data_IF_093477857235
#
_entry.id   IF_093477857235
#
_cell.length_a   1.000
_cell.length_b   1.000
_cell.length_c   1.000
_cell.angle_alpha   90.00
_cell.angle_beta   90.00
_cell.angle_gamma   90.00
#
_symmetry.space_group_name_H-M   'P 1'
#
loop_
_entity.id
_entity.type
_entity.pdbx_description
1 polymer ?
#
# COMPACT_ATOMS: atom_id res chain seq x y z
N UNK A 1 -15.11 6.16 10.36
CA UNK A 1 -15.71 5.03 9.81
C UNK A 1 -14.14 4.64 9.51
N UNK A 2 -13.52 3.58 9.54
CA UNK A 2 -12.31 2.51 9.35
C UNK A 2 -11.99 2.18 7.92
N UNK A 3 -11.19 2.64 7.23
CA UNK A 3 -10.98 2.91 5.72
C UNK A 3 -9.77 2.11 5.69
N UNK A 4 -9.38 1.08 4.80
CA UNK A 4 -8.26 0.60 4.51
C UNK A 4 -8.02 1.01 2.62
N UNK A 5 -6.65 1.81 2.55
CA UNK A 5 -5.95 2.27 1.02
C UNK A 5 -4.89 0.98 1.12
N UNK A 6 -4.91 0.51 0.10
CA UNK A 6 -4.00 -0.23 -0.57
C UNK A 6 -3.22 0.47 -1.70
N UNK A 7 -2.08 0.46 -1.11
CA UNK A 7 -1.18 1.11 -2.25
C UNK A 7 -0.22 0.23 -3.35
N UNK A 8 -0.21 -0.23 -4.46
CA UNK A 8 0.25 -1.39 -5.27
C UNK A 8 1.10 -0.87 -6.39
N UNK A 9 1.36 0.34 -6.66
CA UNK A 9 1.64 1.31 -7.83
C UNK A 9 2.24 2.95 -7.40
N UNK A 10 3.06 3.36 -7.63
CA UNK A 10 3.37 4.95 -7.79
C UNK A 10 2.19 5.73 -7.74
N UNK A 11 1.34 5.19 -9.18
CA UNK A 11 0.34 6.39 -9.22
C UNK A 11 -0.93 6.46 -8.73
N UNK A 12 -0.86 4.99 -8.14
CA UNK A 12 -1.79 5.16 -6.68
C UNK A 12 -1.92 5.89 -5.64
N UNK A 13 -0.39 5.93 -5.76
CA UNK A 13 -0.31 6.83 -3.96
C UNK A 13 -0.23 8.47 -4.50
N UNK A 14 -0.07 9.29 -5.59
CA UNK A 14 -0.35 10.36 -5.86
C UNK A 14 -2.10 10.33 -6.16
N UNK A 15 -2.44 8.98 -6.63
CA UNK A 15 -4.15 9.38 -6.47
C UNK A 15 -4.76 9.23 -5.34
N UNK A 16 -3.91 8.52 -4.11
CA UNK A 16 -5.01 8.46 -3.30
C UNK A 16 -3.98 9.49 -1.80
N UNK A 17 -3.01 10.05 -2.07
CA UNK A 17 -2.85 11.17 -1.09
C UNK A 17 -3.99 12.16 -0.83
N UNK A 18 -4.56 12.82 -1.87
CA UNK A 18 -5.19 14.19 -1.57
C UNK A 18 -6.87 13.44 -0.45
N UNK A 19 -7.31 12.14 -1.31
CA UNK A 19 -8.33 11.35 -0.56
C UNK A 19 -8.24 10.98 1.23
N UNK A 20 -6.58 10.00 1.27
CA UNK A 20 -5.95 10.09 2.31
C UNK A 20 -6.13 11.35 3.49
N UNK A 21 -5.81 12.23 2.99
CA UNK A 21 -5.83 13.53 4.01
C UNK A 21 -7.23 14.01 3.98
N UNK A 22 -8.07 14.20 3.29
CA UNK A 22 -9.79 14.75 3.53
C UNK A 22 -10.45 13.14 3.83
N UNK A 23 -9.80 12.00 4.23
CA UNK A 23 -10.90 10.94 4.96
C UNK A 23 -10.35 11.65 6.43
N UNK A 24 -8.79 11.66 6.80
CA UNK A 24 -8.54 11.99 8.39
C UNK A 24 -8.89 13.35 8.49
N UNK A 25 -8.97 14.03 7.54
CA UNK A 25 -9.58 15.64 8.15
C UNK A 25 -11.38 15.45 8.58
N UNK A 26 -11.85 14.43 7.77
CA UNK A 26 -13.32 14.24 8.34
C UNK A 26 -13.15 13.38 9.71
N UNK A 27 -12.28 12.96 9.91
CA UNK A 27 -12.25 12.26 11.56
C UNK A 27 -12.06 10.71 11.01
N UNK A 28 -11.95 10.36 9.99
CA UNK A 28 -11.44 8.41 9.58
C UNK A 28 -10.48 8.30 10.11
N UNK A 29 -10.78 6.98 10.64
CA UNK A 29 -9.57 5.85 10.62
C UNK A 29 -8.89 5.38 9.44
N UNK A 30 -8.00 5.88 9.14
CA UNK A 30 -7.03 5.72 7.88
C UNK A 30 -6.07 4.79 8.19
N UNK A 31 -6.17 3.71 7.71
CA UNK A 31 -5.19 2.59 7.45
C UNK A 31 -4.56 2.48 5.84
N UNK A 32 -3.02 2.25 6.05
CA UNK A 32 -2.69 2.47 4.63
C UNK A 32 -1.36 1.50 4.43
N UNK A 33 -1.93 0.67 3.46
CA UNK A 33 -0.33 -0.54 3.38
C UNK A 33 -0.21 -0.39 1.98
N UNK A 34 1.29 -1.28 1.87
CA UNK A 34 1.86 -1.32 0.49
C UNK A 34 2.45 -2.67 0.11
N UNK A 35 2.85 -2.47 -0.75
CA UNK A 35 3.86 -3.90 -0.89
C UNK A 35 5.52 -3.37 -0.97
N UNK A 36 6.42 -3.87 -0.76
CA UNK A 36 8.21 -3.61 -1.16
C UNK A 36 8.07 -3.64 -2.52
N UNK A 37 8.41 -2.18 -3.03
CA UNK A 37 8.25 -2.14 -4.24
C UNK A 37 8.89 -0.63 -4.29
N UNK A 38 10.52 -0.50 -5.18
CA UNK A 38 11.12 0.96 -5.22
C UNK A 38 10.51 1.99 -4.72
N UNK A 39 9.60 2.03 -6.67
CA UNK A 39 9.07 3.21 -7.02
C UNK A 39 8.55 3.51 -5.93
N UNK A 40 6.74 2.27 -5.38
CA UNK A 40 5.68 2.41 -4.63
C UNK A 40 6.42 3.28 -3.50
N UNK A 41 7.15 2.13 -2.94
CA UNK A 41 7.99 3.15 -1.36
C UNK A 41 8.25 4.59 -1.64
N UNK A 42 9.14 4.76 -2.48
CA UNK A 42 9.67 6.08 -2.79
C UNK A 42 8.75 7.15 -3.12
N UNK A 43 7.48 6.75 -3.69
CA UNK A 43 6.44 7.38 -3.58
C UNK A 43 5.74 7.95 -2.60
N UNK A 44 5.36 7.03 -1.79
CA UNK A 44 4.69 7.09 -0.62
C UNK A 44 6.21 7.91 0.76
N UNK A 45 7.18 7.53 0.37
CA UNK A 45 8.02 8.68 1.90
C UNK A 45 8.53 9.97 1.33
N UNK A 46 8.08 10.04 -0.26
CA UNK A 46 7.95 11.34 -0.88
C UNK A 46 6.71 12.34 -0.32
N UNK A 47 5.65 11.73 -0.69
CA UNK A 47 4.48 12.38 -0.40
C UNK A 47 3.97 11.96 1.29
N UNK A 48 5.08 12.05 2.43
CA UNK A 48 4.36 11.51 3.61
C UNK A 48 3.31 10.75 3.89
N UNK A 49 3.16 9.78 2.84
CA UNK A 49 1.71 8.71 3.17
C UNK A 49 2.46 7.85 3.76
N UNK A 50 1.96 7.87 5.42
CA UNK A 50 2.44 7.05 6.53
C UNK A 50 1.85 5.48 5.64
N UNK A 51 2.44 4.85 4.93
CA UNK A 51 2.02 3.20 4.69
C UNK A 51 2.91 1.95 5.50
N UNK A 52 2.45 0.87 5.72
CA UNK A 52 2.37 -0.34 6.28
C UNK A 52 2.91 -1.27 5.56
N UNK A 53 4.11 -1.80 5.04
CA UNK A 53 4.93 -2.05 4.22
C UNK A 53 4.51 -4.12 4.17
N UNK A 54 3.50 -4.56 3.28
CA UNK A 54 3.50 -5.99 3.96
C UNK A 54 3.74 -6.48 2.73
N UNK A 55 4.34 -7.31 2.19
CA UNK A 55 5.27 -8.34 1.20
C UNK A 55 5.56 -7.71 0.20
N UNK A 56 6.43 -8.21 -0.65
CA UNK A 56 6.94 -7.74 -1.80
C UNK A 56 6.44 -8.15 -3.34
N UNK A 57 7.05 -6.91 -4.35
CA UNK A 57 6.52 -6.98 -5.38
C UNK A 57 6.72 -8.46 -6.65
N UNK A 58 7.62 -9.27 -6.02
CA UNK A 58 7.74 -10.79 -6.53
C UNK A 58 9.22 -10.12 -8.13
N UNK A 59 9.59 -9.06 -8.15
CA UNK A 59 10.73 -9.09 -9.57
C UNK A 59 9.83 -8.78 -10.88
N UNK A 60 10.76 -9.20 -12.02
CA UNK A 60 9.90 -9.07 -13.23
C UNK A 60 9.33 -10.40 -13.93
N UNK A 61 9.56 -11.75 -13.21
CA UNK A 61 8.84 -12.89 -13.91
C UNK A 61 7.56 -13.10 -12.80
N UNK A 62 6.57 -13.86 -13.74
CA UNK A 62 4.87 -13.12 -13.93
C UNK A 62 4.79 -14.93 -12.19
N UNK A 63 5.63 -15.90 -12.65
CA UNK A 63 5.44 -16.72 -11.04
C UNK A 63 5.76 -15.95 -9.72
N UNK A 64 6.91 -15.15 -9.95
CA UNK A 64 7.89 -14.68 -8.69
C UNK A 64 6.29 -13.76 -8.54
N UNK A 65 5.75 -12.90 -9.12
CA UNK A 65 4.72 -11.71 -9.15
C UNK A 65 3.55 -12.53 -8.18
N UNK A 66 2.91 -14.01 -9.26
CA UNK A 66 2.33 -14.33 -7.92
C UNK A 66 1.79 -15.17 -7.21
N UNK A 67 3.37 -16.32 -6.76
CA UNK A 67 3.87 -16.18 -5.61
C UNK A 67 3.92 -15.27 -4.34
N UNK A 68 4.55 -14.23 -4.47
CA UNK A 68 4.53 -13.05 -4.12
C UNK A 68 3.39 -12.51 -3.59
N UNK A 69 2.19 -11.82 -4.26
CA UNK A 69 0.75 -11.83 -4.32
C UNK A 69 0.57 -12.52 -3.49
N UNK A 70 0.26 -13.80 -3.11
CA UNK A 70 -0.02 -14.95 -2.60
C UNK A 70 -0.09 -15.19 -1.18
N UNK A 71 1.53 -14.81 -1.12
CA UNK A 71 2.28 -14.93 0.28
C UNK A 71 1.93 -13.64 0.87
N UNK A 72 1.73 -12.35 0.46
CA UNK A 72 1.24 -11.02 0.91
C UNK A 72 0.06 -11.57 1.06
N UNK A 73 -0.89 -11.96 0.67
CA UNK A 73 -2.44 -12.02 1.42
C UNK A 73 -2.35 -12.88 2.64
N UNK A 74 -1.57 -13.86 2.57
CA UNK A 74 -1.53 -14.45 3.87
C UNK A 74 -0.66 -13.16 4.80
N UNK A 75 0.17 -12.53 4.79
CA UNK A 75 0.80 -11.82 5.64
C UNK A 75 -0.18 -10.14 6.09
N UNK A 76 -1.58 -10.42 5.11
CA UNK A 76 -2.73 -9.10 5.64
C UNK A 76 -3.51 -9.78 6.18
N UNK A 77 -3.98 -11.83 6.35
CA UNK A 77 -5.31 -12.15 7.17
C UNK A 77 -3.58 -12.02 8.58
N UNK A 78 -2.45 -11.56 8.82
CA UNK A 78 -2.00 -11.36 10.27
C UNK A 78 -2.26 -10.57 10.81
N UNK A 79 -2.26 -9.44 9.77
CA UNK A 79 -1.99 -7.39 10.33
C UNK A 79 -3.56 -7.32 10.52
N UNK A 80 -5.17 -7.49 9.89
CA UNK A 80 -6.18 -7.70 10.37
C UNK A 80 -6.98 -8.40 10.69
#
# INVERSE_FOLDING_TARGET
>A
MRVWIDILTPKQALFFEPLIDALKERGDEVVVTSRRYREAELICRKRQIDAVFIGSHGGKELRNKLSASLERSKLLLEYF
#
